data_IF_411197359848
#
_entry.id   IF_411197359848
#
_cell.length_a   1.000
_cell.length_b   1.000
_cell.length_c   1.000
_cell.angle_alpha   90.00
_cell.angle_beta   90.00
_cell.angle_gamma   90.00
#
_symmetry.space_group_name_H-M   'P 1'
#
loop_
_entity.id
_entity.type
_entity.pdbx_description
1 polymer ?
#
# COMPACT_ATOMS: atom_id res chain seq x y z
N UNK A 1 -4.02 -0.90 20.20
CA UNK A 1 -4.48 0.09 19.50
C UNK A 1 -5.09 0.26 17.90
N UNK A 2 -6.79 0.47 17.65
CA UNK A 2 -6.83 0.46 16.30
C UNK A 2 -7.07 1.39 15.80
N UNK A 3 -6.69 1.68 14.45
CA UNK A 3 -5.64 2.63 13.91
C UNK A 3 -7.21 2.46 12.48
N UNK A 4 -7.91 4.08 12.66
CA UNK A 4 -8.78 3.76 11.25
C UNK A 4 -8.20 4.82 10.27
N UNK A 5 -7.57 4.20 8.92
CA UNK A 5 -6.90 5.05 8.29
C UNK A 5 -8.07 6.52 7.56
N UNK A 6 -8.02 7.30 7.82
CA UNK A 6 -8.90 8.40 7.46
C UNK A 6 -8.97 8.33 5.59
N UNK A 7 -7.92 7.95 5.62
CA UNK A 7 -8.51 8.07 3.71
C UNK A 7 -7.46 6.22 2.90
N UNK A 8 -8.10 5.86 2.24
CA UNK A 8 -7.62 4.68 1.91
C UNK A 8 -8.20 5.01 0.48
N UNK A 9 -7.71 4.09 -0.75
CA UNK A 9 -8.44 3.74 -2.17
C UNK A 9 -7.58 2.78 -2.48
N UNK A 10 -8.75 1.71 -2.58
CA UNK A 10 -8.93 0.28 -3.12
C UNK A 10 -9.18 0.44 -5.06
N UNK A 11 -7.94 0.03 -5.79
CA UNK A 11 -8.18 -0.63 -6.69
C UNK A 11 -8.84 -1.78 -6.82
N UNK A 12 -9.78 -2.15 -7.86
CA UNK A 12 -9.91 -3.79 -7.80
C UNK A 12 -11.10 -4.04 -9.07
N UNK A 13 -11.00 -5.46 -9.49
CA UNK A 13 -11.82 -5.51 -10.43
C UNK A 13 -13.38 -5.85 -9.90
N UNK A 14 -13.74 -5.50 -10.53
CA UNK A 14 -15.89 -5.55 -9.74
C UNK A 14 -16.01 -6.72 -10.20
N UNK A 15 -15.49 -7.19 -11.26
CA UNK A 15 -16.48 -8.55 -11.38
C UNK A 15 -15.47 -9.10 -12.50
N UNK A 16 -15.35 -10.69 -12.46
CA UNK A 16 -14.21 -11.66 -13.53
C UNK A 16 -13.89 -10.93 -14.93
N UNK A 17 -15.02 -10.41 -15.39
CA UNK A 17 -15.44 -9.88 -16.96
C UNK A 17 -15.17 -8.69 -17.44
N UNK A 18 -15.08 -7.73 -16.08
CA UNK A 18 -15.36 -6.49 -16.14
C UNK A 18 -13.75 -6.03 -17.01
N UNK A 19 -13.97 -5.01 -17.97
CA UNK A 19 -12.53 -4.54 -18.63
C UNK A 19 -12.16 -3.20 -17.65
N UNK A 20 -12.52 -2.79 -17.02
CA UNK A 20 -11.94 -1.54 -16.03
C UNK A 20 -11.88 -2.03 -14.43
N UNK A 21 -11.03 -1.55 -14.06
CA UNK A 21 -10.97 -1.67 -12.44
C UNK A 21 -11.90 -0.70 -11.89
N UNK A 22 -12.72 -0.89 -10.59
CA UNK A 22 -12.83 1.10 -9.83
C UNK A 22 -12.25 0.72 -8.67
N UNK A 23 -12.39 1.90 -8.93
CA UNK A 23 -11.66 2.56 -7.23
C UNK A 23 -12.71 3.36 -6.30
N UNK A 24 -12.66 2.43 -5.06
CA UNK A 24 -12.97 2.64 -3.43
C UNK A 24 -12.46 3.29 -2.72
N UNK A 25 -13.01 4.20 -2.62
CA UNK A 25 -12.62 5.30 -1.34
C UNK A 25 -13.10 4.81 0.14
N UNK A 26 -12.28 4.46 1.31
CA UNK A 26 -12.39 4.32 2.17
C UNK A 26 -11.90 5.55 3.37
N UNK A 27 -13.04 6.29 4.19
CA UNK A 27 -12.68 7.50 5.01
C UNK A 27 -13.46 6.28 6.42
N UNK A 28 -13.48 5.60 6.84
CA UNK A 28 -14.91 5.47 7.79
C UNK A 28 -15.96 4.42 7.16
N UNK A 29 -16.01 4.90 5.91
CA UNK A 29 -16.83 4.22 4.98
C UNK A 29 -16.98 4.15 3.28
N UNK A 30 -17.22 3.07 2.59
CA UNK A 30 -16.83 2.73 1.63
C UNK A 30 -17.78 3.75 0.46
N UNK A 31 -16.67 3.96 -0.47
CA UNK A 31 -17.79 5.15 -1.49
C UNK A 31 -17.23 4.68 -3.29
N UNK A 32 -17.47 4.60 -3.55
CA UNK A 32 -17.50 4.23 -5.41
C UNK A 32 -16.73 6.06 -5.33
N UNK A 33 -15.56 5.62 -6.47
CA UNK A 33 -14.72 7.06 -6.54
C UNK A 33 -14.56 7.09 -7.95
N UNK A 34 -14.12 6.06 -8.59
CA UNK A 34 -13.70 6.33 -10.19
C UNK A 34 -13.55 4.81 -10.72
N UNK A 35 -13.43 4.72 -11.90
CA UNK A 35 -13.00 3.49 -12.39
C UNK A 35 -11.84 4.25 -13.68
N UNK A 36 -10.93 2.75 -13.87
CA UNK A 36 -9.96 3.16 -15.44
C UNK A 36 -9.72 1.98 -15.79
N UNK A 37 -9.74 2.15 -17.77
CA UNK A 37 -9.48 0.95 -18.45
C UNK A 37 -7.76 0.36 -17.45
N UNK A 38 -8.12 -1.42 -17.75
CA UNK A 38 -7.01 -1.69 -17.12
C UNK A 38 -6.29 -1.69 -18.59
N UNK A 39 -4.65 -1.83 -17.92
CA UNK A 39 -3.54 -2.02 -18.85
C UNK A 39 -3.22 -3.52 -19.16
N UNK A 40 -3.03 -3.79 -20.05
CA UNK A 40 -2.85 -5.20 -20.46
C UNK A 40 -1.82 -6.12 -19.47
N UNK A 41 -1.49 -7.04 -18.98
CA UNK A 41 -1.20 -7.90 -18.41
C UNK A 41 -1.09 -7.76 -16.64
N UNK A 42 -2.00 -6.38 -15.94
CA UNK A 42 -2.09 -6.77 -14.64
C UNK A 42 -2.41 -8.40 -13.67
N UNK A 43 -1.61 -9.09 -13.28
CA UNK A 43 -1.63 -10.01 -13.23
C UNK A 43 -2.05 -10.28 -11.78
N UNK A 44 -3.31 -11.69 -11.18
CA UNK A 44 -3.49 -11.18 -9.85
C UNK A 44 -2.40 -11.60 -8.75
N UNK A 45 -2.73 -11.45 -8.13
CA UNK A 45 -2.52 -11.77 -6.27
C UNK A 45 -3.07 -11.86 -5.19
N UNK A 46 -2.66 -12.48 -4.34
CA UNK A 46 -3.80 -13.19 -3.25
C UNK A 46 -3.46 -11.98 -1.98
N UNK A 47 -4.42 -10.87 -1.54
CA UNK A 47 -4.00 -10.11 -0.63
C UNK A 47 -4.44 -10.90 0.48
N UNK A 48 -4.86 -12.28 1.10
CA UNK A 48 -4.94 -12.88 1.89
C UNK A 48 -3.46 -13.39 2.04
N UNK A 49 -2.43 -13.47 1.47
CA UNK A 49 -0.94 -13.88 2.14
C UNK A 49 -0.20 -12.59 2.74
N UNK A 50 -0.89 -11.17 2.54
CA UNK A 50 -0.35 -10.52 3.98
C UNK A 50 -0.53 -11.02 4.98
N UNK A 51 0.34 -10.52 6.17
CA UNK A 51 0.70 -10.74 7.32
C UNK A 51 -0.05 -9.35 7.82
N UNK A 52 -1.30 -8.93 7.98
CA UNK A 52 -1.86 -7.99 8.20
C UNK A 52 -1.26 -7.65 10.25
N UNK A 53 -0.78 -8.29 11.19
CA UNK A 53 -0.28 -7.61 12.09
C UNK A 53 0.99 -7.41 11.72
N UNK A 54 2.00 -8.25 11.39
CA UNK A 54 3.45 -7.49 11.22
C UNK A 54 3.33 -6.49 10.50
N UNK A 55 2.70 -6.28 9.10
CA UNK A 55 2.34 -4.75 8.64
C UNK A 55 1.90 -3.32 9.00
N UNK A 56 0.75 -3.97 9.79
CA UNK A 56 0.59 -2.86 11.14
C UNK A 56 1.54 -2.79 11.80
N UNK A 57 2.12 -3.47 12.91
CA UNK A 57 3.50 -2.96 13.51
C UNK A 57 4.65 -2.22 12.51
N UNK A 58 5.23 -2.56 11.48
CA UNK A 58 5.88 -1.73 10.73
C UNK A 58 5.16 -0.34 10.51
N UNK A 59 4.26 -0.44 9.81
CA UNK A 59 3.39 1.05 9.45
C UNK A 59 3.26 1.68 10.94
N UNK A 60 3.14 1.10 12.14
CA UNK A 60 3.54 2.26 13.77
C UNK A 60 5.38 2.45 13.35
N UNK A 61 5.64 2.09 13.26
CA UNK A 61 7.14 2.69 13.15
C UNK A 61 8.23 3.17 11.55
N UNK A 62 6.76 3.46 10.52
CA UNK A 62 7.26 4.15 9.06
C UNK A 62 8.25 5.36 8.99
N UNK A 63 7.78 5.84 10.13
CA UNK A 63 8.86 6.79 9.83
C UNK A 63 9.66 7.02 10.49
N UNK A 64 10.24 5.83 11.08
CA UNK A 64 11.81 5.91 11.84
C UNK A 64 12.41 4.82 10.88
N UNK A 65 11.23 3.83 10.52
CA UNK A 65 12.25 3.09 9.39
C UNK A 65 12.48 3.43 7.93
N UNK A 66 11.51 4.83 7.24
CA UNK A 66 12.33 5.50 6.48
C UNK A 66 13.29 6.24 6.45
N UNK A 67 13.30 6.69 7.73
CA UNK A 67 14.55 7.82 8.01
C UNK A 67 13.67 9.24 8.02
N UNK A 68 12.79 9.19 8.45
CA UNK A 68 11.65 10.60 8.17
C UNK A 68 10.94 10.42 9.54
N UNK A 69 11.67 10.84 11.25
CA UNK A 69 11.11 10.56 12.34
C UNK A 69 9.97 11.59 12.69
N UNK A 70 10.01 12.99 12.04
CA UNK A 70 9.08 13.86 11.75
C UNK A 70 7.60 13.63 11.00
N UNK A 71 8.19 12.59 9.94
CA UNK A 71 7.05 12.46 8.64
C UNK A 71 6.10 11.73 9.22
N UNK A 72 5.14 11.44 8.02
CA UNK A 72 3.93 11.13 8.34
C UNK A 72 3.75 9.22 6.81
N UNK A 73 3.21 8.88 6.94
CA UNK A 73 2.72 7.79 5.64
C UNK A 73 2.24 9.01 4.95
N UNK A 74 2.67 9.01 3.71
CA UNK A 74 1.40 9.46 2.70
C UNK A 74 0.77 8.98 2.19
N UNK A 75 1.18 7.87 1.38
CA UNK A 75 0.50 6.30 1.43
C UNK A 75 0.66 5.23 1.01
N UNK A 76 0.56 3.52 1.18
CA UNK A 76 0.94 2.90 1.26
C UNK A 76 0.90 1.91 -0.44
N UNK A 77 1.54 1.51 -0.79
CA UNK A 77 1.10 0.68 -2.29
C UNK A 77 1.80 -0.49 -1.95
N UNK A 78 0.71 -1.50 -2.63
CA UNK A 78 0.40 -3.53 -2.32
C UNK A 78 0.67 -3.67 -3.84
N UNK A 79 1.78 -4.19 -4.73
CA UNK A 79 1.73 -4.20 -5.37
C UNK A 79 2.21 -6.41 -6.03
N UNK A 80 2.18 -6.58 -6.89
CA UNK A 80 2.14 -7.85 -7.52
C UNK A 80 3.83 -8.06 -7.26
N UNK A 81 4.59 -8.87 -6.67
CA UNK A 81 6.26 -9.42 -6.72
C UNK A 81 6.68 -9.85 -8.03
N UNK A 82 7.88 -9.83 -8.26
CA UNK A 82 8.51 -10.75 -9.08
C UNK A 82 7.88 -12.40 -9.11
N UNK A 83 7.69 -12.56 -7.82
CA UNK A 83 7.44 -14.14 -7.74
C UNK A 83 5.83 -14.60 -7.46
N UNK A 84 5.36 -13.58 -8.01
CA UNK A 84 3.92 -13.07 -7.75
C UNK A 84 2.77 -13.10 -6.40
N UNK A 85 4.02 -12.89 -5.69
CA UNK A 85 3.52 -12.56 -3.63
C UNK A 85 3.11 -11.50 -3.81
N UNK A 86 2.44 -10.67 -2.81
CA UNK A 86 2.41 -9.38 -2.74
C UNK A 86 3.62 -8.70 -1.85
N UNK A 87 4.01 -7.47 -2.60
CA UNK A 87 4.94 -6.44 -2.28
C UNK A 87 4.14 -5.13 -1.17
N UNK A 88 4.96 -4.82 -0.26
CA UNK A 88 4.46 -3.96 0.66
C UNK A 88 5.12 -2.68 -0.03
N UNK A 89 5.15 -1.32 -0.46
CA UNK A 89 5.90 -0.14 -0.46
C UNK A 89 4.99 1.01 0.51
N UNK A 90 6.07 1.21 1.53
CA UNK A 90 5.20 2.86 2.43
C UNK A 90 6.18 3.95 2.31
N UNK A 91 5.52 5.02 1.79
CA UNK A 91 6.17 6.22 1.83
C UNK A 91 6.09 7.12 2.81
N UNK A 92 7.23 7.95 2.72
CA UNK A 92 6.72 8.93 4.22
C UNK A 92 7.17 10.11 3.77
N UNK A 93 6.56 11.43 4.48
CA UNK A 93 7.00 12.59 4.12
C UNK A 93 7.30 13.14 5.32
N UNK A 94 7.94 14.27 5.17
CA UNK A 94 7.97 15.82 5.93
C UNK A 94 8.10 17.08 5.12
N UNK A 95 7.38 17.60 4.93
CA UNK A 95 7.51 19.15 3.74
C UNK A 95 8.63 18.61 2.62
N UNK A 96 9.82 18.57 2.06
CA UNK A 96 10.17 18.47 0.79
C UNK A 96 10.72 17.02 1.06
N UNK A 97 11.27 16.90 1.91
CA UNK A 97 11.93 15.58 2.75
C UNK A 97 11.08 13.90 2.65
N UNK A 98 11.73 13.22 1.69
CA UNK A 98 10.85 11.82 1.54
C UNK A 98 11.53 10.85 1.83
N UNK A 99 11.01 9.62 2.45
CA UNK A 99 12.25 8.38 2.22
C UNK A 99 10.86 7.17 2.17
N UNK A 100 11.28 6.24 2.00
CA UNK A 100 10.68 4.74 1.99
C UNK A 100 11.22 3.32 1.64
N UNK A 101 10.17 2.26 2.47
CA UNK A 101 10.69 1.37 2.15
C UNK A 101 9.75 0.02 1.47
N UNK A 102 10.34 -0.79 1.22
CA UNK A 102 9.67 -2.07 0.64
C UNK A 102 9.67 -3.50 1.40
N UNK A 103 8.75 -4.01 1.36
CA UNK A 103 8.43 -5.21 2.59
C UNK A 103 8.09 -6.76 1.47
N UNK A 104 8.36 -7.18 1.80
CA UNK A 104 7.67 -9.02 1.48
C UNK A 104 5.78 -9.04 2.16
N UNK A 105 4.98 -9.61 2.00
CA UNK A 105 3.99 -9.96 1.99
C UNK A 105 3.82 -10.11 4.19
N UNK A 106 5.41 -10.51 3.85
CA UNK A 106 5.44 -11.35 5.67
C UNK A 106 6.33 -10.04 6.54
N UNK A 107 6.31 -9.03 6.17
CA UNK A 107 7.24 -7.43 6.72
C UNK A 107 8.59 -7.69 6.38
N UNK A 108 9.07 -8.74 5.76
CA UNK A 108 10.77 -8.51 5.80
C UNK A 108 11.15 -7.78 4.59
N UNK A 109 12.17 -7.18 5.62
CA UNK A 109 12.77 -5.70 4.37
C UNK A 109 13.13 -6.58 3.57
N UNK A 110 12.64 -5.08 2.06
CA UNK A 110 13.61 -5.59 0.98
C UNK A 110 14.53 -4.39 0.50
N UNK A 111 14.22 -3.48 0.82
CA UNK A 111 14.54 -2.69 0.81
C UNK A 111 14.22 -0.98 1.37
N UNK A 112 15.29 -0.17 1.46
CA UNK A 112 14.97 1.04 2.05
C UNK A 112 15.53 1.85 1.38
N UNK A 113 14.71 3.07 0.95
CA UNK A 113 15.22 4.27 0.08
C UNK A 113 15.23 5.58 0.88
N UNK A 114 16.22 5.60 1.46
CA UNK A 114 16.92 7.25 2.55
C UNK A 114 16.25 8.29 2.07
N UNK A 115 15.99 9.13 3.04
CA UNK A 115 15.22 10.37 2.55
C UNK A 115 16.25 11.50 1.53
N UNK A 116 15.60 11.85 0.10
CA UNK A 116 15.90 13.42 -0.35
C UNK A 116 16.02 14.35 0.07
#
# INVERSE_FOLDING_TARGET
MLLFPTHVVVQRRPNPTAQRDAYIRYDGVFHDYNDVARSPGVDRFDLAALDLPRIAALLAGAPQSAGVPGGKIGHIEIARGTDGAPVVSVYVAEGSTSGWFRVTAKGEPMAIYPPS
#
